data_IF_588181483962
#
_entry.id   IF_588181483962
#
_cell.length_a   1.000
_cell.length_b   1.000
_cell.length_c   1.000
_cell.angle_alpha   90.00
_cell.angle_beta   90.00
_cell.angle_gamma   90.00
#
_symmetry.space_group_name_H-M   'P 1'
#
loop_
_entity.id
_entity.type
_entity.pdbx_description
1 polymer ?
#
# COMPACT_ATOMS: atom_id res chain seq x y z
N UNK A 1 -20.06 -48.21 9.16
CA UNK A 1 -19.06 -47.57 8.16
C UNK A 1 -19.65 -46.01 8.15
N UNK A 2 -19.46 -44.84 8.80
CA UNK A 2 -20.18 -43.58 8.55
C UNK A 2 -18.87 -43.28 7.35
N UNK A 3 -19.28 -42.82 6.30
CA UNK A 3 -18.60 -42.06 5.12
C UNK A 3 -18.73 -39.89 5.57
N UNK A 4 -17.10 -39.73 6.36
CA UNK A 4 -17.13 -38.81 6.66
C UNK A 4 -16.84 -38.19 5.61
N UNK A 5 -18.07 -37.62 4.98
CA UNK A 5 -18.01 -36.36 3.86
C UNK A 5 -16.97 -35.37 4.28
N UNK A 6 -15.64 -35.43 3.48
CA UNK A 6 -14.37 -34.57 3.71
C UNK A 6 -14.91 -33.70 3.30
N UNK A 7 -15.93 -32.54 3.62
CA UNK A 7 -15.83 -31.25 3.12
C UNK A 7 -14.88 -30.52 3.30
N UNK A 8 -14.43 -30.38 1.60
CA UNK A 8 -12.78 -30.01 1.06
C UNK A 8 -12.93 -27.89 1.44
N UNK A 9 -12.63 -27.75 3.15
CA UNK A 9 -12.71 -25.99 3.31
C UNK A 9 -11.92 -25.70 2.42
N UNK A 10 -11.12 -26.23 1.84
CA UNK A 10 -10.36 -25.14 0.65
C UNK A 10 -10.92 -24.80 -0.29
N UNK A 11 -11.08 -25.79 -1.26
CA UNK A 11 -12.44 -25.52 -2.46
C UNK A 11 -13.48 -24.58 -2.37
N UNK A 12 -13.76 -24.48 -1.41
CA UNK A 12 -15.15 -23.67 -0.68
C UNK A 12 -14.65 -22.10 -0.55
N UNK A 13 -13.19 -22.06 0.08
CA UNK A 13 -12.93 -20.78 -0.05
C UNK A 13 -12.32 -20.32 -1.14
N UNK A 14 -11.54 -21.27 -2.06
CA UNK A 14 -10.98 -20.57 -3.04
C UNK A 14 -12.04 -20.15 -4.12
N UNK A 15 -13.33 -20.06 -4.20
CA UNK A 15 -14.31 -19.81 -5.26
C UNK A 15 -15.12 -18.43 -5.05
N UNK A 16 -14.18 -17.80 -4.34
CA UNK A 16 -14.67 -16.67 -3.81
C UNK A 16 -14.17 -15.10 -4.38
N UNK A 17 -14.20 -14.73 -5.69
CA UNK A 17 -13.43 -13.95 -6.32
C UNK A 17 -13.37 -12.72 -5.28
N UNK A 18 -12.35 -11.93 -5.89
CA UNK A 18 -12.13 -11.03 -5.32
C UNK A 18 -13.11 -10.08 -4.74
N UNK A 19 -13.54 -9.31 -3.68
CA UNK A 19 -14.75 -8.82 -3.15
C UNK A 19 -14.45 -7.38 -3.60
N UNK A 20 -15.52 -6.83 -3.99
CA UNK A 20 -15.43 -5.02 -4.72
C UNK A 20 -15.07 -4.19 -3.76
N UNK A 21 -15.11 -4.79 -2.13
CA UNK A 21 -14.03 -4.11 -1.11
C UNK A 21 -12.97 -3.84 -1.58
N UNK A 22 -12.35 -5.21 -1.75
CA UNK A 22 -10.68 -5.54 -2.00
C UNK A 22 -10.05 -4.78 -3.52
N UNK A 23 -11.21 -4.76 -4.07
CA UNK A 23 -11.00 -4.23 -5.72
C UNK A 23 -11.08 -2.47 -5.28
N UNK A 24 -11.90 -1.97 -4.25
CA UNK A 24 -12.07 -0.58 -3.97
C UNK A 24 -11.01 -0.24 -3.18
N UNK A 25 -10.19 -0.96 -1.97
CA UNK A 25 -8.99 -0.76 -1.34
C UNK A 25 -7.59 -0.32 -2.32
N UNK A 26 -7.41 -1.21 -3.49
CA UNK A 26 -6.28 -1.56 -4.37
C UNK A 26 -6.63 -0.68 -4.92
N UNK A 27 -7.76 0.17 -5.48
CA UNK A 27 -7.80 1.03 -6.28
C UNK A 27 -7.86 2.31 -5.69
N UNK A 28 -8.40 2.74 -4.82
CA UNK A 28 -7.99 3.49 -3.51
C UNK A 28 -6.34 3.90 -3.12
N UNK A 29 -5.59 2.84 -2.96
CA UNK A 29 -4.11 2.73 -3.03
C UNK A 29 -3.30 3.01 -4.05
N UNK A 30 -4.04 2.97 -5.33
CA UNK A 30 -3.53 3.25 -6.22
C UNK A 30 -3.23 4.41 -6.56
N UNK A 31 -4.93 5.20 -6.54
CA UNK A 31 -4.78 6.81 -6.51
C UNK A 31 -3.73 7.30 -5.96
N UNK A 32 -3.92 7.07 -4.65
CA UNK A 32 -3.41 7.83 -3.71
C UNK A 32 -1.78 7.70 -3.91
N UNK A 33 -1.01 6.40 -4.47
CA UNK A 33 0.15 6.31 -5.10
C UNK A 33 0.71 7.19 -6.20
N UNK A 34 -0.54 7.18 -6.91
CA UNK A 34 -0.80 8.54 -8.18
C UNK A 34 -0.66 9.86 -8.12
N UNK A 35 -0.92 10.04 -7.20
CA UNK A 35 -1.55 11.47 -6.45
C UNK A 35 0.12 12.00 -5.85
N UNK A 36 0.84 11.10 -5.05
CA UNK A 36 1.75 11.58 -4.67
C UNK A 36 3.15 11.60 -5.13
N UNK A 37 3.34 10.97 -6.04
CA UNK A 37 4.15 10.65 -7.21
C UNK A 37 4.19 12.13 -7.94
N UNK A 38 2.91 12.51 -8.19
CA UNK A 38 2.27 13.89 -9.04
C UNK A 38 3.25 14.59 -8.54
N UNK A 39 2.68 14.77 -6.72
CA UNK A 39 2.98 15.74 -6.14
C UNK A 39 4.25 15.96 -6.35
N UNK A 40 5.09 15.08 -5.68
CA UNK A 40 6.72 14.98 -5.78
C UNK A 40 7.27 15.45 -7.39
N UNK A 41 6.79 14.87 -8.12
CA UNK A 41 7.26 15.69 -10.01
C UNK A 41 6.88 16.97 -9.59
N UNK A 42 5.64 17.56 -9.41
CA UNK A 42 4.97 18.92 -9.59
C UNK A 42 5.98 19.98 -8.56
N UNK A 43 6.54 19.06 -7.18
CA UNK A 43 7.78 19.46 -6.29
C UNK A 43 8.90 20.48 -7.10
N UNK A 44 9.39 19.08 -8.06
CA UNK A 44 10.63 19.38 -8.31
C UNK A 44 10.32 20.33 -9.90
N UNK A 45 9.20 21.03 -10.12
CA UNK A 45 8.92 21.44 -11.37
C UNK A 45 8.81 22.84 -10.72
N UNK A 46 7.95 22.81 -9.64
CA UNK A 46 8.09 24.60 -9.32
C UNK A 46 8.92 24.89 -7.74
N UNK A 47 9.95 24.01 -7.88
CA UNK A 47 10.96 24.21 -6.68
C UNK A 47 12.04 25.72 -7.34
N UNK A 48 12.31 26.01 -8.25
CA UNK A 48 12.52 27.70 -9.04
C UNK A 48 11.71 28.53 -8.46
N UNK A 49 11.05 28.40 -8.92
CA UNK A 49 9.56 29.52 -8.79
C UNK A 49 9.09 29.70 -7.27
N UNK A 50 9.47 28.67 -6.46
CA UNK A 50 9.37 28.98 -5.09
C UNK A 50 10.30 30.04 -4.87
N UNK A 51 11.52 29.44 -5.03
CA UNK A 51 12.95 30.18 -4.69
C UNK A 51 12.57 31.32 -4.83
N UNK A 52 12.13 32.02 -5.76
CA UNK A 52 11.85 32.79 -6.94
C UNK A 52 10.87 34.23 -6.03
N UNK A 53 9.57 33.35 -5.87
CA UNK A 53 8.43 34.29 -5.15
C UNK A 53 8.42 34.39 -4.06
N UNK A 54 8.96 32.87 -3.21
CA UNK A 54 8.81 33.29 -1.48
C UNK A 54 10.38 33.76 -1.03
N UNK A 55 11.02 33.88 -1.99
CA UNK A 55 12.43 34.24 -1.44
C UNK A 55 13.62 33.52 -0.81
N UNK A 56 13.19 32.04 -0.92
CA UNK A 56 13.36 31.05 0.10
C UNK A 56 14.90 30.93 -0.64
N UNK A 57 15.97 30.59 0.33
CA UNK A 57 17.04 29.55 -0.13
C UNK A 57 17.13 27.97 -0.33
N UNK A 58 18.01 27.90 -1.38
CA UNK A 58 17.85 26.82 -2.36
C UNK A 58 18.40 25.93 -1.44
N UNK A 59 18.99 25.57 -0.24
CA UNK A 59 18.74 24.86 0.62
C UNK A 59 18.13 24.67 1.74
N UNK A 60 16.75 25.76 1.83
CA UNK A 60 15.65 25.37 2.60
C UNK A 60 14.70 24.40 1.61
N UNK A 61 14.95 24.19 0.38
CA UNK A 61 14.12 22.85 0.01
C UNK A 61 14.19 21.49 0.30
N UNK A 62 15.62 21.11 1.07
CA UNK A 62 15.96 19.90 1.36
C UNK A 62 15.05 19.29 2.86
N UNK A 63 15.07 20.04 3.82
CA UNK A 63 14.28 19.90 4.49
C UNK A 63 12.21 19.85 4.00
N UNK A 64 12.37 20.25 3.16
CA UNK A 64 10.77 19.95 2.70
C UNK A 64 10.68 18.55 2.17
N UNK A 65 11.81 18.34 1.24
CA UNK A 65 11.83 17.00 0.69
C UNK A 65 11.64 15.73 1.73
N UNK A 66 12.82 15.82 2.36
CA UNK A 66 12.97 14.69 3.66
C UNK A 66 11.58 14.90 4.84
N UNK A 67 11.06 15.82 4.87
CA UNK A 67 10.09 15.97 5.75
C UNK A 67 9.06 14.84 5.32
N UNK A 68 8.54 14.78 3.54
CA UNK A 68 7.55 13.38 3.44
C UNK A 68 8.47 12.30 3.72
N UNK A 69 9.59 12.04 3.41
CA UNK A 69 10.08 10.67 3.95
C UNK A 69 10.13 10.39 5.22
N UNK A 70 10.48 11.58 6.25
CA UNK A 70 10.44 11.09 7.51
C UNK A 70 9.00 10.83 8.18
N UNK A 71 8.26 11.89 6.98
CA UNK A 71 6.51 10.95 7.87
C UNK A 71 6.06 10.03 7.07
N UNK A 72 6.42 9.07 6.07
CA UNK A 72 6.44 7.75 5.55
C UNK A 72 6.91 6.84 6.85
N UNK A 73 7.75 7.44 7.00
CA UNK A 73 8.60 6.18 7.89
C UNK A 73 8.29 6.69 9.21
N UNK A 74 7.87 7.30 10.38
CA UNK A 74 6.68 7.39 11.34
C UNK A 74 5.90 7.17 11.02
N UNK A 75 4.87 6.76 10.02
CA UNK A 75 3.80 6.59 9.61
C UNK A 75 3.66 4.87 9.83
N UNK A 76 4.16 4.79 8.65
CA UNK A 76 4.59 3.08 8.73
C UNK A 76 5.19 1.88 9.94
N UNK A 77 5.87 3.08 11.07
CA UNK A 77 6.12 2.42 11.97
C UNK A 77 4.78 2.47 12.87
N UNK A 78 4.30 3.58 13.28
CA UNK A 78 2.52 3.16 13.74
C UNK A 78 1.56 2.66 13.28
N UNK A 79 1.79 2.30 11.82
CA UNK A 79 0.81 1.53 11.12
C UNK A 79 0.42 0.16 11.83
N UNK A 80 1.61 -0.72 12.13
CA UNK A 80 1.67 -2.07 12.18
C UNK A 80 0.58 -1.95 13.67
N UNK A 81 1.14 -1.76 14.82
CA UNK A 81 0.22 -2.35 16.12
C UNK A 81 -1.71 -1.42 15.75
N UNK A 82 -1.69 -0.23 15.15
CA UNK A 82 -2.38 -0.05 14.69
C UNK A 82 -3.80 -0.74 13.69
N UNK A 83 -3.08 -1.38 13.07
CA UNK A 83 -3.73 -2.23 12.12
C UNK A 83 -4.09 -3.54 12.60
N UNK A 84 -3.14 -3.87 13.86
CA UNK A 84 -3.55 -5.67 14.00
C UNK A 84 -4.56 -5.02 15.58
N UNK A 85 -4.91 -3.56 15.70
CA UNK A 85 -6.07 -3.31 17.22
C UNK A 85 -7.43 -2.96 16.35
N UNK A 86 -7.32 -2.12 15.64
CA UNK A 86 -9.00 -1.71 14.69
C UNK A 86 -8.86 -2.36 13.55
N UNK A 87 -8.06 -3.67 12.47
CA UNK A 87 -8.32 -3.74 11.60
C UNK A 87 -7.50 -3.68 10.40
N UNK A 88 -6.93 -4.63 9.48
CA UNK A 88 -6.12 -3.43 8.64
C UNK A 88 -7.16 -2.94 7.29
N UNK A 89 -8.29 -3.14 7.36
CA UNK A 89 -9.50 -2.87 6.30
C UNK A 89 -9.23 -1.22 6.83
N UNK A 90 -9.67 -0.86 8.27
CA UNK A 90 -10.13 0.54 8.67
C UNK A 90 -8.99 1.34 9.06
N UNK A 91 -7.69 0.81 9.23
CA UNK A 91 -6.78 1.46 8.91
C UNK A 91 -6.39 2.16 7.88
N UNK A 92 -6.31 1.25 6.49
CA UNK A 92 -6.06 1.98 5.33
C UNK A 92 -7.08 3.05 5.08
N UNK A 93 -8.64 2.34 4.83
CA UNK A 93 -9.38 3.45 3.96
C UNK A 93 -9.13 4.76 5.13
N UNK A 94 -9.04 4.91 6.72
CA UNK A 94 -9.22 5.89 7.25
C UNK A 94 -7.36 6.42 6.65
N UNK A 95 -6.26 5.57 6.03
CA UNK A 95 -4.93 6.40 6.48
C UNK A 95 -5.39 7.15 5.01
N UNK A 96 -6.20 6.57 3.93
CA UNK A 96 -6.10 7.02 2.62
C UNK A 96 -6.96 8.38 2.68
N UNK A 97 -8.32 7.97 3.40
CA UNK A 97 -8.53 9.51 3.63
C UNK A 97 -7.98 10.56 4.49
N UNK A 98 -7.62 10.33 5.26
CA UNK A 98 -6.20 11.18 6.05
C UNK A 98 -5.45 12.27 5.43
N UNK A 99 -4.81 11.26 4.04
CA UNK A 99 -3.86 11.63 2.96
C UNK A 99 -4.71 12.31 1.99
N UNK A 100 -5.71 12.05 1.71
CA UNK A 100 -6.26 12.66 0.83
C UNK A 100 -7.05 14.25 0.88
N UNK A 101 -7.60 14.16 2.54
CA UNK A 101 -7.55 15.75 3.61
C UNK A 101 -6.79 16.24 3.77
N UNK A 102 -5.38 15.88 4.15
CA UNK A 102 -3.93 16.21 4.00
C UNK A 102 -3.97 17.18 2.89
N UNK A 103 -3.32 16.15 1.99
CA UNK A 103 -3.23 16.95 0.35
C UNK A 103 -4.42 17.76 -0.05
N UNK A 104 -5.56 17.46 0.29
CA UNK A 104 -6.27 19.20 0.06
C UNK A 104 -6.11 20.29 0.63
N UNK A 105 -5.27 20.10 1.83
CA UNK A 105 -5.39 21.42 2.94
C UNK A 105 -3.74 21.86 2.10
N UNK A 106 -3.42 20.98 1.91
CA UNK A 106 -1.84 21.34 0.98
C UNK A 106 -1.50 22.43 0.25
N UNK A 107 -3.22 22.71 -0.46
CA UNK A 107 -3.19 23.29 -1.95
C UNK A 107 -3.38 25.22 -1.09
N UNK A 108 -3.58 25.02 0.28
CA UNK A 108 -3.94 26.34 0.96
C UNK A 108 -2.17 26.90 1.88
N UNK A 109 -1.37 25.92 1.29
CA UNK A 109 -0.04 26.25 1.96
C UNK A 109 0.45 27.85 1.78
N UNK A 110 0.50 28.61 2.55
CA UNK A 110 0.91 29.93 2.15
C UNK A 110 2.89 30.27 2.29
N UNK A 111 3.40 29.18 2.66
CA UNK A 111 4.55 29.16 3.17
C UNK A 111 5.45 28.51 2.98
N UNK A 112 6.39 28.07 2.51
CA UNK A 112 7.66 26.78 2.95
C UNK A 112 7.60 25.92 4.04
N UNK A 113 7.12 26.42 5.31
CA UNK A 113 7.22 25.69 6.39
C UNK A 113 5.89 25.62 6.62
N UNK A 114 4.48 26.08 5.97
CA UNK A 114 3.06 25.33 6.19
C UNK A 114 3.17 24.08 5.56
N UNK A 115 4.00 24.21 4.09
CA UNK A 115 4.30 22.94 3.08
C UNK A 115 5.04 21.96 3.44
N UNK A 116 5.82 21.97 4.44
CA UNK A 116 7.22 21.03 4.73
C UNK A 116 6.30 20.55 5.98
N UNK A 117 5.25 21.08 7.08
CA UNK A 117 4.52 20.32 7.54
C UNK A 117 3.17 19.57 7.46
N UNK A 118 3.01 20.28 6.48
CA UNK A 118 1.82 19.17 5.73
C UNK A 118 2.55 18.15 4.82
N UNK A 119 3.72 18.22 4.26
CA UNK A 119 4.16 17.16 3.86
C UNK A 119 4.90 16.33 4.51
N UNK A 120 4.98 16.59 6.08
CA UNK A 120 5.04 15.54 7.02
C UNK A 120 3.48 14.47 7.03
N UNK A 121 3.12 15.82 7.40
CA UNK A 121 1.52 14.58 8.03
C UNK A 121 0.53 13.80 6.87
N UNK A 122 1.21 14.59 5.56
CA UNK A 122 0.80 13.73 4.15
C UNK A 122 1.57 12.12 4.23
N UNK A 123 2.61 12.39 4.37
CA UNK A 123 3.70 11.22 4.79
C UNK A 123 3.61 10.32 5.59
N UNK A 124 2.80 10.64 6.72
CA UNK A 124 2.25 9.94 7.76
C UNK A 124 1.19 8.91 7.12
N UNK A 125 0.21 9.87 6.90
CA UNK A 125 -0.88 9.34 6.34
C UNK A 125 -0.97 8.03 5.02
N UNK A 126 -0.08 8.42 3.98
CA UNK A 126 0.63 7.44 3.09
C UNK A 126 1.63 5.89 4.03
N UNK A 127 2.57 6.53 4.07
CA UNK A 127 3.27 5.23 5.47
C UNK A 127 2.53 4.73 6.34
N UNK A 128 1.19 5.13 6.19
CA UNK A 128 0.46 4.20 7.31
C UNK A 128 -0.37 2.73 6.46
N UNK A 129 -0.83 3.86 4.94
CA UNK A 129 -1.40 3.19 4.73
C UNK A 129 -0.57 2.21 3.48
N UNK A 130 0.11 2.24 3.12
CA UNK A 130 1.38 1.17 2.16
C UNK A 130 1.44 -0.02 2.43
N UNK A 131 2.34 -0.15 3.95
CA UNK A 131 2.94 -1.72 4.56
C UNK A 131 1.37 -2.22 4.14
N UNK A 132 0.08 -1.79 5.23
CA UNK A 132 -1.19 -2.24 5.15
C UNK A 132 -2.08 -2.93 3.63
N UNK A 133 -1.78 -2.26 2.91
CA UNK A 133 -1.79 -2.52 1.57
C UNK A 133 -1.28 -3.62 1.04
N UNK A 134 0.11 -3.58 1.09
CA UNK A 134 1.04 -4.20 0.52
C UNK A 134 0.97 -5.82 1.11
N UNK A 135 0.52 -5.80 2.33
CA UNK A 135 0.37 -7.13 3.49
C UNK A 135 -1.37 -7.61 2.98
N UNK A 136 -2.01 -7.07 2.96
CA UNK A 136 -3.73 -7.49 2.29
C UNK A 136 -3.47 -7.97 1.05
N UNK A 137 -2.74 -7.25 -0.01
CA UNK A 137 -2.36 -7.58 -0.72
C UNK A 137 -1.78 -9.33 -1.17
N UNK A 138 -1.03 -9.74 -0.44
CA UNK A 138 0.05 -10.83 -0.10
C UNK A 138 -0.89 -11.59 0.39
N UNK A 139 -1.89 -11.65 1.71
CA UNK A 139 -2.64 -12.37 2.44
C UNK A 139 -3.67 -12.90 0.88
N UNK A 140 -4.20 -12.07 0.12
CA UNK A 140 -4.61 -12.41 -0.82
C UNK A 140 -4.04 -13.62 -2.33
N UNK A 141 -2.69 -12.84 -2.53
CA UNK A 141 -2.28 -14.04 -3.10
C UNK A 141 -1.04 -15.67 -2.48
N UNK A 142 -1.17 -15.10 -1.37
CA UNK A 142 -0.88 -16.45 -0.94
C UNK A 142 -1.79 -17.38 -0.37
N UNK A 143 -3.08 -17.13 -0.16
CA UNK A 143 -4.65 -17.62 -0.61
C UNK A 143 -4.47 -18.31 -1.93
N UNK A 144 -4.35 -17.86 -3.20
CA UNK A 144 -4.21 -18.72 -4.06
C UNK A 144 -2.75 -19.35 -4.28
N UNK A 145 -1.49 -18.84 -4.00
CA UNK A 145 -0.40 -20.12 -4.32
C UNK A 145 -0.35 -21.21 -3.64
N UNK A 146 -0.70 -20.99 -1.72
CA UNK A 146 -0.52 -22.28 -1.11
C UNK A 146 -1.58 -23.38 -1.54
N UNK A 147 -2.46 -22.85 -2.59
CA UNK A 147 -3.10 -23.61 -3.18
C UNK A 147 -2.40 -24.87 -4.54
N UNK A 148 -1.80 -23.96 -4.93
CA UNK A 148 -0.88 -24.53 -6.08
C UNK A 148 0.28 -25.71 -5.57
N UNK A 149 0.78 -24.81 -4.11
CA UNK A 149 1.84 -25.86 -3.68
C UNK A 149 1.11 -27.16 -3.13
N UNK A 150 -0.15 -26.82 -2.52
CA UNK A 150 -0.98 -28.21 -1.86
C UNK A 150 -1.63 -28.95 -3.17
N UNK A 151 -1.32 -29.51 -4.16
CA UNK A 151 -2.09 -29.91 -5.22
C UNK A 151 -0.85 -30.98 -5.11
N UNK A 152 -1.12 -32.34 -4.91
CA UNK A 152 -0.70 -33.57 -4.55
C UNK A 152 0.79 -33.42 -5.69
N UNK A 153 1.64 -33.40 -5.68
CA UNK A 153 3.19 -33.51 -6.81
C UNK A 153 3.00 -35.15 -6.83
N UNK A 154 1.79 -35.46 -7.37
CA UNK A 154 1.34 -36.73 -8.35
C UNK A 154 0.86 -36.86 -9.63
N UNK A 155 0.84 -35.86 -10.38
CA UNK A 155 0.83 -35.45 -11.69
C UNK A 155 2.34 -35.74 -12.16
N UNK A 156 3.40 -35.52 -11.60
CA UNK A 156 4.93 -35.28 -12.91
C UNK A 156 5.08 -36.74 -12.27
N UNK A 157 4.58 -38.00 -12.24
CA UNK A 157 5.48 -39.42 -12.85
C UNK A 157 5.59 -39.21 -14.11
N UNK A 158 6.87 -38.67 -14.28
CA UNK A 158 7.64 -39.64 -15.53
C UNK A 158 7.21 -40.73 -15.50
N UNK A 159 6.50 -41.11 -16.66
CA UNK A 159 7.11 -42.90 -17.21
C UNK A 159 8.41 -43.21 -17.51
N UNK A 160 9.14 -43.49 -16.63
CA UNK A 160 10.69 -44.58 -16.57
C UNK A 160 10.41 -45.53 -16.85
N UNK A 161 9.69 -46.24 -18.03
CA UNK A 161 9.58 -47.28 -18.35
C UNK A 161 10.22 -47.65 -19.59
N UNK A 162 10.72 -46.60 -20.56
CA UNK A 162 11.24 -46.99 -22.27
C UNK A 162 12.57 -47.04 -22.21
N UNK A 163 13.61 -47.52 -20.90
CA UNK A 163 15.17 -48.09 -21.56
C UNK A 163 15.63 -48.91 -20.93
N UNK A 164 15.11 -50.20 -20.95
CA UNK A 164 15.58 -51.45 -21.15
C UNK A 164 15.32 -52.37 -22.39
N UNK A 165 16.49 -52.33 -23.49
CA UNK A 165 16.11 -52.86 -24.75
C UNK A 165 17.71 -52.44 -25.12
#
# INVERSE_FOLDING_TARGET
MSSQQRVDVCTFLDDRPVSLRQWLIIFLGFITLSVDGFDVTAMGFIAPALIDDWQVARHDLGPLMMSGLFGLAAGSMISGPLADRFGRKIVIVGSVAFFGLASLISAWAWDLHSLTVLRFITGIGLGAAMPNITTLIAEFAQSAVVHICRRPYTAVLIPEQHWAG
#
